data_IF_710635417774
#
_entry.id   IF_710635417774
#
_cell.length_a   1.000
_cell.length_b   1.000
_cell.length_c   1.000
_cell.angle_alpha   90.00
_cell.angle_beta   90.00
_cell.angle_gamma   90.00
#
_symmetry.space_group_name_H-M   'P 1'
#
loop_
_entity.id
_entity.type
_entity.pdbx_description
1 polymer ?
#
# COMPACT_ATOMS: atom_id res chain seq x y z
N UNK A 1 36.68 -8.49 20.14
CA UNK A 1 35.72 -7.36 20.07
C UNK A 1 34.20 -7.44 20.61
N UNK A 2 34.15 -6.89 21.54
CA UNK A 2 32.57 -7.02 21.77
C UNK A 2 31.33 -6.37 20.42
N UNK A 3 30.69 -7.35 20.08
CA UNK A 3 29.70 -6.81 19.17
C UNK A 3 28.45 -6.53 19.91
N UNK A 4 27.86 -4.94 19.48
CA UNK A 4 27.05 -4.06 20.19
C UNK A 4 25.50 -5.21 19.57
N UNK A 5 24.68 -5.02 20.75
CA UNK A 5 23.18 -6.14 20.53
C UNK A 5 22.50 -5.96 19.32
N UNK A 6 21.84 -6.27 18.61
CA UNK A 6 20.96 -6.20 17.60
C UNK A 6 20.29 -5.16 17.82
N UNK A 7 19.14 -4.84 18.99
CA UNK A 7 18.27 -3.94 19.30
C UNK A 7 19.17 -2.90 19.06
N UNK A 8 20.45 -2.17 19.71
CA UNK A 8 21.00 -0.99 19.95
C UNK A 8 21.42 -0.56 18.44
N UNK A 9 22.10 -1.55 17.52
CA UNK A 9 22.46 -1.80 16.10
C UNK A 9 21.00 -1.09 15.07
N UNK A 10 19.58 -1.54 15.70
CA UNK A 10 18.88 -1.70 14.81
C UNK A 10 18.29 -0.32 15.39
N UNK A 11 18.51 0.28 16.28
CA UNK A 11 18.15 1.85 16.89
C UNK A 11 19.72 2.82 16.26
N UNK A 12 20.13 2.45 16.00
CA UNK A 12 21.64 3.44 15.61
C UNK A 12 21.35 3.27 13.89
N UNK A 13 21.08 2.16 13.53
CA UNK A 13 20.92 2.62 11.69
C UNK A 13 19.48 2.93 11.16
N UNK A 14 18.34 3.24 12.35
CA UNK A 14 17.32 3.64 12.09
C UNK A 14 17.79 5.48 11.95
N UNK A 15 18.62 6.03 11.90
CA UNK A 15 19.11 7.21 11.69
C UNK A 15 19.39 7.24 10.34
N UNK A 16 19.64 5.69 9.44
CA UNK A 16 20.31 5.95 8.53
C UNK A 16 19.48 5.70 7.28
N UNK A 17 17.94 5.57 8.14
CA UNK A 17 16.91 5.08 6.77
C UNK A 17 16.64 6.00 6.08
N UNK A 18 17.23 6.67 5.87
CA UNK A 18 16.81 7.81 4.26
C UNK A 18 17.92 7.92 3.60
N UNK A 19 19.78 7.36 4.07
CA UNK A 19 20.93 7.38 3.48
C UNK A 19 20.91 5.72 2.90
N UNK A 20 20.22 5.31 1.83
CA UNK A 20 20.37 4.54 1.30
C UNK A 20 21.74 3.92 1.07
N UNK A 21 22.76 5.02 0.40
CA UNK A 21 24.07 4.37 0.05
C UNK A 21 24.80 3.51 1.30
N UNK A 22 24.62 4.49 2.57
CA UNK A 22 25.50 4.05 3.42
C UNK A 22 24.75 2.83 4.33
N UNK A 23 23.24 2.81 4.24
CA UNK A 23 22.73 1.53 4.31
C UNK A 23 23.08 0.37 3.90
N UNK A 24 23.09 0.59 2.31
CA UNK A 24 24.01 -0.46 1.66
C UNK A 24 25.35 -1.00 2.16
N UNK A 25 26.50 -0.20 1.89
CA UNK A 25 27.39 -0.17 3.06
C UNK A 25 27.18 -0.90 4.36
N UNK A 26 26.94 -0.65 4.99
CA UNK A 26 26.46 -1.57 6.10
C UNK A 26 26.28 -3.31 5.93
N UNK A 27 25.52 -3.14 4.71
CA UNK A 27 24.81 -4.53 4.05
C UNK A 27 26.18 -5.79 4.32
N UNK A 28 27.45 -5.20 3.47
CA UNK A 28 28.26 -5.57 3.33
C UNK A 28 29.31 -5.77 4.42
N UNK A 29 29.13 -5.10 5.31
CA UNK A 29 30.22 -5.29 7.00
C UNK A 29 30.06 -6.49 7.10
N UNK A 30 29.24 -7.43 7.79
CA UNK A 30 28.89 -8.57 7.99
C UNK A 30 27.60 -9.00 8.44
N UNK A 31 27.52 -10.22 8.93
CA UNK A 31 26.07 -11.06 9.21
C UNK A 31 25.05 -10.67 9.51
N UNK A 32 24.93 -9.82 11.05
CA UNK A 32 24.50 -9.22 12.16
C UNK A 32 23.89 -7.92 11.28
N UNK A 33 24.87 -6.82 10.54
CA UNK A 33 24.18 -5.97 10.35
C UNK A 33 24.11 -5.69 8.79
N UNK A 34 24.26 -6.67 8.24
CA UNK A 34 23.47 -7.43 6.82
C UNK A 34 21.84 -7.57 7.43
N UNK A 35 21.51 -8.48 8.37
CA UNK A 35 20.30 -8.36 8.87
C UNK A 35 19.46 -7.56 9.33
N UNK A 36 19.65 -6.44 9.76
CA UNK A 36 19.68 -5.55 10.46
C UNK A 36 19.58 -4.50 9.20
N UNK A 37 20.11 -4.10 8.35
CA UNK A 37 20.54 -3.11 7.39
C UNK A 37 18.91 -3.47 6.39
N UNK A 38 19.24 -4.80 5.72
CA UNK A 38 18.36 -5.38 4.95
C UNK A 38 16.81 -5.09 5.33
N UNK A 39 16.42 -5.23 6.72
CA UNK A 39 15.32 -4.66 7.14
C UNK A 39 15.06 -3.36 7.48
N UNK A 40 15.76 -2.59 7.30
CA UNK A 40 15.51 -1.07 7.11
C UNK A 40 15.12 -0.70 5.72
N UNK A 41 16.34 -1.26 4.99
CA UNK A 41 16.08 -0.68 3.22
C UNK A 41 15.05 -1.32 2.78
N UNK A 42 14.49 -2.21 2.92
CA UNK A 42 13.04 -2.75 2.85
C UNK A 42 11.85 -2.57 3.33
N UNK A 43 11.53 -1.98 4.11
CA UNK A 43 10.48 -0.90 4.79
C UNK A 43 9.74 -0.59 4.07
N UNK A 44 9.86 0.46 2.71
CA UNK A 44 9.18 0.99 2.13
C UNK A 44 9.51 1.41 0.69
N UNK A 45 8.10 0.93 -0.09
CA UNK A 45 8.39 0.21 -1.37
C UNK A 45 8.05 1.75 -2.30
N UNK A 46 8.14 2.46 -2.07
CA UNK A 46 8.37 4.05 -2.52
C UNK A 46 10.01 4.02 -2.85
N UNK A 47 11.03 3.28 -2.49
CA UNK A 47 12.47 3.16 -2.21
C UNK A 47 12.81 2.26 -3.22
N UNK A 48 12.00 1.23 -3.39
CA UNK A 48 11.94 0.09 -4.47
C UNK A 48 13.08 0.73 -5.79
N UNK A 49 13.72 -0.02 -6.29
CA UNK A 49 14.20 -0.50 -7.77
C UNK A 49 13.48 -2.18 -8.81
N UNK A 50 13.45 -1.56 -9.52
CA UNK A 50 13.90 -2.60 -10.43
C UNK A 50 14.01 -4.02 -9.94
N UNK A 51 15.60 -3.84 -9.62
CA UNK A 51 15.87 -4.75 -8.94
C UNK A 51 15.31 -5.65 -7.39
N UNK A 52 14.79 -4.91 -6.89
CA UNK A 52 14.00 -4.92 -5.55
C UNK A 52 12.41 -6.18 -6.04
N UNK A 53 11.95 -5.37 -7.16
CA UNK A 53 10.86 -6.75 -7.36
C UNK A 53 11.26 -7.56 -8.39
N UNK A 54 12.50 -7.75 -9.03
CA UNK A 54 13.03 -9.04 -9.39
C UNK A 54 13.42 -10.31 -8.03
N UNK A 55 13.45 -9.31 -6.74
CA UNK A 55 14.36 -10.36 -5.95
C UNK A 55 12.69 -11.05 -5.28
N UNK A 56 11.35 -9.72 -5.25
CA UNK A 56 10.47 -10.22 -4.41
C UNK A 56 9.64 -11.34 -5.55
N UNK A 57 10.17 -11.56 -6.95
CA UNK A 57 10.05 -12.16 -7.68
C UNK A 57 10.48 -13.74 -7.37
N UNK A 58 11.56 -13.53 -7.41
CA UNK A 58 12.60 -14.73 -6.74
C UNK A 58 11.90 -15.51 -5.30
N UNK A 59 11.16 -14.06 -4.64
CA UNK A 59 10.78 -14.93 -3.49
C UNK A 59 9.26 -15.71 -3.70
N UNK A 60 8.62 -15.21 -4.97
CA UNK A 60 7.06 -15.77 -4.80
C UNK A 60 7.11 -17.49 -4.88
N UNK A 61 5.98 -17.77 -4.32
CA UNK A 61 5.57 -19.33 -3.91
C UNK A 61 5.79 -20.16 -5.79
N UNK A 62 5.73 -21.31 -5.20
CA UNK A 62 6.23 -22.36 -6.92
C UNK A 62 4.22 -21.73 -7.48
N UNK A 63 3.36 -22.01 -6.65
CA UNK A 63 2.39 -21.67 -7.26
C UNK A 63 1.76 -20.62 -7.73
N UNK A 64 2.81 -19.52 -7.56
CA UNK A 64 2.37 -18.11 -8.03
C UNK A 64 3.17 -18.34 -9.71
N UNK A 65 4.72 -18.82 -9.14
CA UNK A 65 5.74 -18.75 -10.25
C UNK A 65 5.04 -19.82 -11.26
N UNK A 66 4.48 -20.73 -11.21
CA UNK A 66 3.45 -21.65 -12.59
C UNK A 66 2.33 -20.72 -12.95
N UNK A 67 1.90 -20.18 -12.38
CA UNK A 67 1.13 -19.07 -12.65
C UNK A 67 1.61 -17.98 -13.99
N UNK A 68 3.03 -17.57 -13.37
CA UNK A 68 3.68 -16.73 -13.74
C UNK A 68 4.25 -17.28 -15.95
N UNK A 69 4.12 -18.82 -15.35
CA UNK A 69 5.28 -19.57 -16.23
C UNK A 69 4.06 -19.76 -17.06
N UNK A 70 2.54 -20.18 -16.99
CA UNK A 70 1.69 -20.70 -18.12
C UNK A 70 0.65 -19.27 -18.65
N UNK A 71 1.37 -18.06 -18.11
CA UNK A 71 0.70 -16.86 -18.96
C UNK A 71 2.10 -16.61 -19.68
N UNK A 72 2.96 -17.43 -19.66
CA UNK A 72 4.37 -16.90 -20.64
C UNK A 72 5.12 -15.76 -20.29
N UNK A 73 5.14 -15.71 -18.80
CA UNK A 73 5.68 -14.35 -18.05
C UNK A 73 6.96 -14.68 -17.56
N UNK A 74 7.82 -14.58 -18.68
CA UNK A 74 9.97 -14.75 -18.29
C UNK A 74 9.98 -13.86 -17.70
N UNK A 75 10.56 -13.65 -16.46
CA UNK A 75 11.45 -12.87 -15.27
C UNK A 75 12.79 -13.06 -15.73
N UNK A 76 13.82 -12.75 -15.87
CA UNK A 76 15.14 -12.62 -15.63
C UNK A 76 15.48 -12.62 -14.31
N UNK A 77 14.88 -13.69 -13.50
CA UNK A 77 15.53 -13.22 -11.95
C UNK A 77 16.72 -13.53 -11.63
N UNK A 78 17.57 -12.35 -10.86
CA UNK A 78 19.01 -12.53 -10.93
C UNK A 78 19.65 -13.55 -9.40
N UNK A 79 18.91 -14.63 -9.21
CA UNK A 79 19.11 -15.67 -8.67
C UNK A 79 17.92 -16.94 -8.87
N UNK A 80 18.43 -18.14 -9.41
CA UNK A 80 17.36 -19.37 -9.38
C UNK A 80 17.44 -20.21 -7.63
N UNK A 81 18.24 -19.22 -6.75
CA UNK A 81 18.05 -19.92 -5.36
C UNK A 81 17.19 -19.19 -4.39
N UNK A 82 16.81 -20.04 -3.98
CA UNK A 82 15.61 -18.72 -2.27
C UNK A 82 16.44 -17.93 -2.01
N UNK A 83 15.83 -17.18 -2.03
CA UNK A 83 16.43 -15.96 -1.17
C UNK A 83 16.60 -16.60 0.12
N UNK A 84 17.48 -15.30 0.79
CA UNK A 84 18.10 -15.66 2.18
C UNK A 84 17.23 -15.02 3.21
N UNK A 85 16.38 -13.83 2.37
CA UNK A 85 15.50 -13.59 3.50
C UNK A 85 14.00 -13.49 2.89
N UNK A 86 12.92 -13.34 3.65
CA UNK A 86 11.55 -13.04 3.77
C UNK A 86 11.67 -11.53 3.30
N UNK A 87 12.60 -10.86 2.43
CA UNK A 87 11.99 -9.52 2.06
C UNK A 87 10.61 -9.17 2.29
N UNK A 88 9.54 -9.99 1.50
CA UNK A 88 8.29 -9.17 1.96
C UNK A 88 7.57 -9.13 3.18
N UNK A 89 8.36 -9.93 4.01
CA UNK A 89 7.79 -9.96 5.34
C UNK A 89 8.14 -7.94 5.94
N UNK A 90 9.22 -8.28 5.55
CA UNK A 90 10.21 -6.42 5.71
C UNK A 90 9.62 -5.29 5.45
N UNK A 91 8.32 -5.48 4.50
CA UNK A 91 7.75 -4.44 4.19
C UNK A 91 6.86 -3.43 5.01
N UNK A 92 7.05 -2.50 5.62
CA UNK A 92 5.82 -1.77 6.50
C UNK A 92 4.71 -0.70 5.48
N UNK A 93 5.29 -0.16 4.31
CA UNK A 93 4.78 1.11 3.80
C UNK A 93 4.67 0.34 2.46
N UNK A 94 3.31 0.20 2.03
CA UNK A 94 3.08 -0.77 0.33
C UNK A 94 2.34 0.58 -0.19
N UNK A 95 3.02 1.17 -1.30
CA UNK A 95 2.63 1.59 -2.44
C UNK A 95 1.99 0.78 -3.56
N UNK A 96 0.87 0.98 -3.82
CA UNK A 96 0.16 -0.36 -4.93
C UNK A 96 0.31 0.04 -5.69
N UNK A 97 0.24 1.22 -6.62
CA UNK A 97 0.50 2.01 -7.66
C UNK A 97 2.25 1.78 -8.19
N UNK A 98 2.51 2.43 -7.18
CA UNK A 98 4.19 2.65 -7.21
C UNK A 98 5.01 0.86 -7.79
N UNK A 99 4.32 0.25 -7.03
CA UNK A 99 4.91 -1.57 -7.01
C UNK A 99 4.16 -1.44 -8.38
N UNK A 100 3.31 -1.14 -9.08
CA UNK A 100 2.46 -1.61 -10.47
C UNK A 100 3.35 -0.75 -11.29
N UNK A 101 3.22 0.59 -11.36
CA UNK A 101 4.78 0.68 -12.16
C UNK A 101 5.85 0.90 -12.07
N UNK A 102 6.57 -0.11 -11.46
CA UNK A 102 7.65 -0.59 -11.25
C UNK A 102 8.19 -1.93 -11.95
N UNK A 103 6.83 -2.61 -11.73
CA UNK A 103 6.84 -3.87 -12.19
C UNK A 103 6.64 -3.71 -13.88
N UNK A 104 5.75 -2.81 -14.31
CA UNK A 104 5.72 -2.56 -15.53
C UNK A 104 6.92 -1.82 -15.96
N UNK A 105 7.74 -1.08 -15.50
CA UNK A 105 8.78 -0.65 -15.75
C UNK A 105 9.80 -1.75 -16.10
N UNK A 106 10.12 -2.89 -15.23
CA UNK A 106 10.77 -3.88 -15.30
C UNK A 106 10.39 -4.99 -16.15
N UNK A 107 9.19 -5.02 -16.73
CA UNK A 107 8.86 -5.99 -17.54
C UNK A 107 9.10 -5.40 -19.12
N UNK A 108 9.24 -3.99 -19.49
CA UNK A 108 9.67 -3.13 -20.67
C UNK A 108 10.57 -3.13 -20.77
N UNK A 109 11.32 -3.36 -19.44
CA UNK A 109 12.66 -3.68 -19.72
C UNK A 109 13.55 -4.98 -19.65
N UNK A 110 12.44 -6.21 -19.95
CA UNK A 110 12.89 -7.12 -19.97
C UNK A 110 12.10 -8.02 -21.20
N UNK A 111 10.75 -7.49 -21.37
CA UNK A 111 9.95 -8.31 -22.64
C UNK A 111 9.66 -6.61 -23.71
N UNK A 112 10.17 -6.97 -24.84
CA UNK A 112 10.33 -6.13 -26.21
C UNK A 112 8.58 -6.25 -26.58
N UNK A 113 7.85 -6.14 -26.28
CA UNK A 113 5.88 -6.65 -26.60
C UNK A 113 5.51 -5.38 -26.20
N UNK A 114 5.15 -4.53 -27.77
CA UNK A 114 3.78 -3.51 -27.16
C UNK A 114 2.80 -3.78 -27.57
N UNK A 115 2.14 -5.07 -26.71
CA UNK A 115 0.72 -5.09 -27.11
C UNK A 115 -0.16 -5.36 -26.10
N UNK A 116 -1.43 -5.11 -26.06
CA UNK A 116 -2.79 -5.08 -25.21
C UNK A 116 -2.28 -6.08 -24.19
N UNK A 117 -1.78 -7.57 -24.45
CA UNK A 117 -1.12 -8.37 -22.99
C UNK A 117 -0.03 -8.05 -22.38
N UNK A 118 0.66 -6.77 -22.97
CA UNK A 118 1.16 -6.32 -21.93
C UNK A 118 0.61 -5.88 -20.51
N UNK A 119 -0.30 -5.01 -21.00
CA UNK A 119 -1.22 -4.37 -19.49
C UNK A 119 -1.13 -5.66 -18.73
N UNK A 120 -1.70 -7.14 -18.95
CA UNK A 120 -2.43 -8.36 -18.46
C UNK A 120 -1.14 -9.10 -17.90
N UNK A 121 -0.03 -9.21 -18.70
CA UNK A 121 1.12 -9.47 -17.92
C UNK A 121 1.69 -8.70 -16.70
N UNK A 122 1.71 -7.38 -16.97
CA UNK A 122 1.83 -6.57 -15.32
C UNK A 122 0.76 -6.63 -14.50
N UNK A 123 -0.45 -6.63 -14.69
CA UNK A 123 -1.14 -7.04 -14.11
C UNK A 123 -1.15 -8.77 -12.75
N UNK A 124 -0.83 -9.76 -14.14
CA UNK A 124 -0.32 -11.07 -13.26
C UNK A 124 0.45 -10.88 -11.98
N UNK A 125 1.37 -10.25 -12.63
CA UNK A 125 2.44 -10.18 -11.69
C UNK A 125 1.98 -9.37 -10.45
N UNK A 126 1.56 -8.41 -10.71
CA UNK A 126 1.41 -7.37 -9.88
C UNK A 126 0.86 -8.47 -8.79
N UNK A 127 -0.89 -8.86 -8.92
CA UNK A 127 -1.85 -9.78 -8.30
C UNK A 127 -0.91 -10.56 -7.56
N UNK A 128 0.11 -11.77 -8.17
CA UNK A 128 1.08 -12.26 -7.50
C UNK A 128 2.01 -11.87 -5.94
N UNK A 129 2.36 -10.46 -6.57
CA UNK A 129 3.22 -10.28 -5.61
C UNK A 129 2.55 -9.27 -4.69
N UNK A 130 1.42 -9.44 -4.65
CA UNK A 130 0.27 -8.13 -3.81
C UNK A 130 -0.39 -9.31 -2.97
N UNK A 131 -0.47 -10.86 -3.88
CA UNK A 131 -0.76 -11.90 -2.61
C UNK A 131 -0.16 -12.56 -1.75
N UNK A 132 1.52 -12.70 -2.04
CA UNK A 132 2.70 -12.99 -1.23
C UNK A 132 2.36 -11.51 0.01
N UNK A 133 3.07 -10.58 -0.29
CA UNK A 133 2.13 -9.43 0.51
C UNK A 133 1.46 -9.55 1.46
N UNK A 134 0.14 -9.81 1.14
CA UNK A 134 -0.90 -10.22 1.66
C UNK A 134 -0.88 -11.25 3.26
N UNK A 135 0.00 -12.14 2.29
CA UNK A 135 -0.22 -13.88 3.27
C UNK A 135 1.30 -13.36 4.08
N UNK A 136 1.98 -12.25 3.62
CA UNK A 136 3.32 -12.54 4.39
C UNK A 136 3.67 -11.40 5.44
N UNK A 137 3.08 -10.30 5.01
CA UNK A 137 3.36 -9.04 5.71
C UNK A 137 2.34 -8.56 7.10
N UNK A 138 2.89 -9.45 8.48
CA UNK A 138 2.16 -9.44 9.11
C UNK A 138 2.36 -7.90 10.32
N UNK A 139 3.63 -7.00 8.99
CA UNK A 139 4.21 -5.89 10.40
C UNK A 139 3.56 -4.57 9.16
N UNK A 140 2.58 -4.56 8.28
CA UNK A 140 2.02 -3.84 6.94
C UNK A 140 1.34 -2.47 8.30
N UNK A 141 2.00 -1.44 8.10
CA UNK A 141 1.92 -0.03 8.66
C UNK A 141 1.16 1.04 7.39
N UNK A 142 1.14 1.17 6.95
CA UNK A 142 0.68 1.92 6.15
C UNK A 142 0.34 1.43 4.63
N UNK A 143 -0.93 1.64 3.84
CA UNK A 143 -1.32 0.95 2.46
C UNK A 143 -1.63 2.42 1.81
N UNK A 144 -1.04 2.42 0.99
CA UNK A 144 -1.13 3.20 -0.05
C UNK A 144 -1.79 2.48 -1.51
N UNK A 145 -3.21 3.50 -1.72
CA UNK A 145 -4.04 3.06 -2.94
C UNK A 145 -4.10 4.37 -3.78
N UNK A 146 -4.06 4.03 -4.82
CA UNK A 146 -4.24 5.45 -5.86
C UNK A 146 -4.87 4.43 -7.31
N UNK A 147 -6.01 4.84 -7.85
CA UNK A 147 -7.05 4.20 -8.79
C UNK A 147 -6.82 4.86 -9.75
N UNK A 148 -5.79 4.32 -10.58
CA UNK A 148 -5.52 4.73 -11.84
C UNK A 148 -5.77 4.08 -13.37
N UNK A 149 -6.29 2.54 -12.85
CA UNK A 149 -6.78 1.63 -13.69
C UNK A 149 -7.29 0.60 -13.18
N UNK A 150 -7.78 -0.02 -13.82
CA UNK A 150 -8.73 -1.58 -13.37
C UNK A 150 -8.13 -2.31 -13.08
N UNK A 151 -6.97 -2.48 -12.15
CA UNK A 151 -5.74 -3.26 -10.98
C UNK A 151 -7.05 -3.24 -9.82
N UNK A 152 -8.20 -3.12 -9.66
CA UNK A 152 -8.52 -2.83 -8.29
C UNK A 152 -9.77 -4.56 -8.30
N UNK A 153 -9.84 -4.95 -9.65
CA UNK A 153 -11.05 -5.75 -9.14
C UNK A 153 -10.65 -6.74 -8.40
N UNK A 154 -9.33 -7.41 -8.69
CA UNK A 154 -8.99 -9.03 -7.86
C UNK A 154 -7.98 -9.11 -7.22
N UNK A 155 -7.40 -8.08 -6.32
CA UNK A 155 -5.88 -8.21 -5.60
C UNK A 155 -6.48 -8.82 -4.28
N UNK A 156 -7.62 -9.13 -4.04
CA UNK A 156 -7.60 -9.47 -2.82
C UNK A 156 -9.01 -10.35 -2.32
N UNK A 157 -8.95 -11.42 -3.56
CA UNK A 157 -10.20 -12.36 -3.58
C UNK A 157 -9.62 -13.40 -1.79
N UNK A 158 -10.31 -13.05 -0.69
CA UNK A 158 -10.56 -13.79 0.77
C UNK A 158 -9.08 -13.38 1.36
N UNK A 159 -8.22 -12.35 1.30
CA UNK A 159 -7.40 -11.83 2.44
C UNK A 159 -8.22 -11.61 3.44
N UNK A 160 -7.34 -12.72 4.33
CA UNK A 160 -7.73 -12.94 6.19
C UNK A 160 -6.19 -12.67 6.67
N UNK A 161 -5.54 -11.65 6.40
CA UNK A 161 -4.26 -12.16 7.21
C UNK A 161 -3.61 -10.56 7.36
N UNK A 162 -4.51 -9.42 6.96
CA UNK A 162 -3.38 -8.21 7.66
C UNK A 162 -4.57 -7.47 8.28
N UNK A 163 -4.45 -7.07 9.62
CA UNK A 163 -5.26 -6.58 10.37
C UNK A 163 -5.10 -5.36 11.26
N UNK A 164 -3.77 -5.06 11.29
CA UNK A 164 -2.83 -4.04 11.82
C UNK A 164 -2.27 -2.78 10.99
N UNK A 165 -3.40 -2.09 9.74
CA UNK A 165 -3.30 -1.48 9.08
C UNK A 165 -3.44 -0.10 9.80
N UNK A 166 -2.46 0.68 10.06
CA UNK A 166 -2.17 1.79 10.76
C UNK A 166 -2.81 3.37 10.10
N UNK A 167 -2.31 3.70 9.00
CA UNK A 167 -2.66 4.37 7.74
C UNK A 167 -2.97 3.91 6.61
N UNK A 168 -4.14 4.42 6.01
CA UNK A 168 -4.49 4.05 4.91
C UNK A 168 -4.92 5.58 4.19
N UNK A 169 -4.50 5.17 2.85
CA UNK A 169 -4.07 6.54 1.66
C UNK A 169 -4.87 5.99 0.87
N UNK A 170 -6.21 6.77 0.30
CA UNK A 170 -6.46 6.52 -1.23
C UNK A 170 -6.64 7.36 -1.81
N UNK A 171 -6.34 7.60 -3.25
CA UNK A 171 -6.42 8.46 -4.32
C UNK A 171 -7.02 7.86 -5.08
N UNK A 172 -8.53 8.19 -5.06
CA UNK A 172 -9.51 7.63 -6.70
C UNK A 172 -9.31 8.42 -7.55
N UNK A 173 -9.36 8.08 -9.10
CA UNK A 173 -9.34 8.37 -10.52
C UNK A 173 -10.12 7.52 -11.26
N UNK A 174 -10.71 6.14 -10.38
CA UNK A 174 -11.57 5.40 -11.38
C UNK A 174 -12.32 4.66 -9.70
N UNK A 175 -13.08 3.37 -10.94
CA UNK A 175 -14.29 2.48 -9.69
C UNK A 175 -13.44 1.88 -8.63
N UNK A 176 -13.51 1.93 -7.85
CA UNK A 176 -13.50 1.64 -6.59
C UNK A 176 -14.44 -0.21 -6.18
N UNK A 177 -13.39 -0.98 -5.62
CA UNK A 177 -14.23 -2.15 -6.08
C UNK A 177 -14.50 -2.68 -4.20
N UNK A 178 -15.82 -3.51 -4.19
CA UNK A 178 -16.16 -3.69 -2.71
C UNK A 178 -14.91 -3.97 -1.44
N UNK A 179 -14.26 -5.02 -2.60
CA UNK A 179 -13.19 -5.62 -1.43
C UNK A 179 -12.19 -4.48 -0.79
N UNK A 180 -12.20 -3.37 -0.86
CA UNK A 180 -11.48 -2.38 -0.43
C UNK A 180 -12.07 -2.16 0.50
N UNK A 181 -13.23 -1.98 0.91
CA UNK A 181 -13.97 -1.73 1.90
C UNK A 181 -14.16 -2.78 2.96
N UNK A 182 -14.02 -4.19 2.16
CA UNK A 182 -13.99 -5.07 3.42
C UNK A 182 -12.39 -5.31 3.96
N UNK A 183 -11.52 -4.83 2.93
CA UNK A 183 -10.18 -4.77 3.89
C UNK A 183 -10.08 -3.39 4.77
N UNK A 184 -11.09 -2.51 4.55
CA UNK A 184 -10.42 -1.13 5.42
C UNK A 184 -11.49 -1.87 6.85
N UNK A 185 -12.83 -2.40 6.90
CA UNK A 185 -13.54 -2.86 7.87
C UNK A 185 -12.95 -3.77 9.17
N UNK A 186 -11.72 -4.69 8.35
CA UNK A 186 -11.26 -5.75 9.28
C UNK A 186 -10.11 -5.23 9.88
N UNK A 187 -9.22 -3.84 9.68
CA UNK A 187 -8.27 -3.60 10.41
C UNK A 187 -9.22 -3.09 12.01
N UNK A 188 -8.05 -3.36 12.46
CA UNK A 188 -8.05 -2.98 14.31
C UNK A 188 -7.73 -1.80 14.91
N UNK A 189 -6.78 -1.93 13.91
CA UNK A 189 -5.51 -0.48 14.75
C UNK A 189 -5.20 0.50 13.75
N UNK A 190 -6.56 0.98 12.67
CA UNK A 190 -6.35 1.76 11.80
C UNK A 190 -6.46 3.23 12.36
N UNK A 191 -5.47 4.19 12.47
CA UNK A 191 -5.85 5.31 13.35
C UNK A 191 -5.55 6.19 12.38
N UNK A 192 -5.16 6.56 10.61
CA UNK A 192 -4.95 7.24 9.95
C UNK A 192 -5.85 7.22 8.67
N UNK A 193 -6.78 7.93 8.16
CA UNK A 193 -7.40 7.27 6.76
C UNK A 193 -7.50 8.63 5.87
N UNK A 194 -6.99 8.99 4.87
CA UNK A 194 -7.08 9.47 3.58
C UNK A 194 -7.80 9.22 2.40
N UNK A 195 -8.49 10.21 2.52
CA UNK A 195 -9.29 9.94 0.70
C UNK A 195 -9.23 11.09 0.01
N UNK A 196 -8.56 11.18 -1.43
CA UNK A 196 -8.29 12.10 -2.12
C UNK A 196 -9.66 12.14 -3.32
N UNK A 197 -10.54 12.31 -4.00
CA UNK A 197 -10.99 12.23 -5.15
C UNK A 197 -10.52 13.53 -5.78
N UNK A 198 -10.12 12.98 -7.06
CA UNK A 198 -9.98 13.65 -8.44
C UNK A 198 -11.36 13.93 -9.33
N UNK A 199 -10.78 14.70 -10.47
CA UNK A 199 -11.90 15.74 -11.21
C UNK A 199 -12.92 14.59 -12.15
N UNK A 200 -11.95 13.27 -12.69
CA UNK A 200 -13.08 12.75 -14.10
C UNK A 200 -13.95 11.95 -13.57
N UNK A 201 -13.98 11.55 -12.17
CA UNK A 201 -15.08 10.21 -12.23
C UNK A 201 -16.33 10.54 -12.69
N UNK A 202 -16.90 9.24 -13.15
CA UNK A 202 -18.19 9.12 -13.73
C UNK A 202 -19.04 9.33 -12.30
N UNK A 203 -19.59 10.41 -11.62
CA UNK A 203 -20.64 10.77 -11.13
C UNK A 203 -21.65 9.38 -10.50
N UNK A 204 -21.84 8.14 -11.39
CA UNK A 204 -22.82 7.10 -10.67
C UNK A 204 -21.58 6.15 -10.46
N UNK A 205 -20.79 5.93 -10.47
CA UNK A 205 -19.42 4.76 -9.87
C UNK A 205 -19.48 5.32 -8.40
N UNK A 206 -18.82 6.55 -8.29
CA UNK A 206 -18.35 6.88 -6.95
C UNK A 206 -19.38 6.64 -5.53
N UNK A 207 -20.50 7.38 -6.48
CA UNK A 207 -21.58 7.36 -5.40
C UNK A 207 -22.22 6.86 -4.31
N UNK A 208 -21.97 5.21 -5.38
CA UNK A 208 -22.62 3.61 -4.03
C UNK A 208 -21.22 3.53 -3.73
N UNK A 209 -19.73 3.66 -3.97
CA UNK A 209 -18.89 3.20 -3.05
C UNK A 209 -18.26 4.18 -1.77
N UNK A 210 -18.25 5.15 -1.95
CA UNK A 210 -17.69 6.61 -1.06
C UNK A 210 -18.28 6.08 0.72
N UNK A 211 -19.99 5.71 0.38
CA UNK A 211 -20.82 5.30 1.70
C UNK A 211 -20.15 4.14 2.22
N UNK A 212 -19.99 3.64 1.09
CA UNK A 212 -20.10 2.02 1.75
C UNK A 212 -18.44 1.81 2.14
N UNK A 213 -17.56 2.60 1.84
CA UNK A 213 -16.33 3.17 2.83
C UNK A 213 -16.40 3.55 3.99
N UNK A 214 -17.05 5.12 4.04
CA UNK A 214 -17.41 5.83 5.14
C UNK A 214 -18.00 4.78 6.06
N UNK A 215 -18.96 4.01 5.60
CA UNK A 215 -19.73 3.36 7.14
C UNK A 215 -19.17 2.36 7.14
N UNK A 216 -17.58 1.75 6.86
CA UNK A 216 -16.69 0.67 7.53
C UNK A 216 -15.58 1.32 7.69
N UNK A 217 -15.58 2.57 8.06
CA UNK A 217 -14.19 2.98 8.61
C UNK A 217 -14.31 2.68 10.12
N UNK A 218 -13.29 2.25 11.01
CA UNK A 218 -13.47 1.94 12.46
C UNK A 218 -13.44 2.91 13.02
N UNK A 219 -14.02 2.61 14.38
CA UNK A 219 -14.13 3.99 15.70
C UNK A 219 -12.57 4.00 16.27
N UNK A 220 -11.81 3.65 15.43
CA UNK A 220 -9.71 3.60 16.29
C UNK A 220 -9.42 4.61 15.45
N UNK A 221 -10.15 5.43 14.69
CA UNK A 221 -9.77 6.39 13.79
C UNK A 221 -9.60 7.53 14.44
N UNK A 222 -8.07 8.37 14.23
CA UNK A 222 -7.57 9.36 15.04
C UNK A 222 -7.48 10.91 14.16
N UNK A 223 -7.52 10.41 12.63
CA UNK A 223 -7.16 11.27 12.03
C UNK A 223 -7.81 11.03 10.71
N UNK A 224 -8.63 12.09 9.92
CA UNK A 224 -9.21 11.69 8.93
C UNK A 224 -9.12 12.86 7.87
N UNK A 225 -8.68 12.65 7.05
CA UNK A 225 -8.08 13.84 5.80
C UNK A 225 -9.42 13.08 4.61
N UNK A 226 -10.18 14.13 3.75
CA UNK A 226 -10.88 14.53 2.67
C UNK A 226 -10.53 15.41 2.32
N UNK A 227 -9.94 15.14 0.67
CA UNK A 227 -10.30 15.79 -0.37
C UNK A 227 -11.02 15.83 -1.41
N UNK A 228 -11.15 16.69 -2.39
CA UNK A 228 -11.79 16.66 -3.75
C UNK A 228 -12.21 17.61 -4.46
N UNK A 229 -12.48 17.55 -5.97
CA UNK A 229 -13.12 18.68 -6.32
C UNK A 229 -14.44 18.80 -6.22
N UNK A 230 -15.56 18.15 -7.03
CA UNK A 230 -16.77 17.83 -7.51
C UNK A 230 -17.69 17.33 -6.87
N UNK A 231 -16.97 16.66 -5.78
CA UNK A 231 -17.93 15.59 -5.15
C UNK A 231 -18.63 15.88 -3.87
N UNK A 232 -19.99 15.92 -3.52
CA UNK A 232 -20.92 16.04 -2.19
C UNK A 232 -20.45 14.58 -1.45
N UNK A 233 -19.30 14.55 -0.51
CA UNK A 233 -19.36 13.71 0.59
C UNK A 233 -20.04 13.92 1.24
N UNK A 234 -21.45 13.20 1.89
CA UNK A 234 -21.42 13.43 3.01
C UNK A 234 -21.49 13.24 4.12
N UNK A 235 -20.97 14.13 5.07
CA UNK A 235 -19.93 14.64 6.36
C UNK A 235 -20.63 13.94 6.94
N UNK A 236 -22.07 14.02 7.21
CA UNK A 236 -22.60 13.57 8.62
C UNK A 236 -21.95 11.69 9.31
N UNK A 237 -21.43 11.01 8.80
CA UNK A 237 -20.93 10.01 9.40
C UNK A 237 -19.90 10.47 10.29
N UNK A 238 -19.13 11.55 10.43
CA UNK A 238 -18.26 12.00 10.70
C UNK A 238 -18.10 12.40 12.26
N UNK A 239 -19.68 12.44 12.39
CA UNK A 239 -20.02 12.44 13.99
C UNK A 239 -19.91 10.83 14.87
N UNK A 240 -19.93 10.06 14.15
CA UNK A 240 -20.16 9.01 14.49
C UNK A 240 -18.45 8.65 15.12
N UNK A 241 -17.13 9.52 14.47
CA UNK A 241 -16.22 8.53 15.30
C UNK A 241 -15.78 9.57 16.75
N UNK A 242 -15.76 8.39 17.84
CA UNK A 242 -15.44 8.94 19.19
C UNK A 242 -14.34 9.66 19.61
N UNK A 243 -13.32 8.63 18.75
CA UNK A 243 -11.78 9.06 18.71
C UNK A 243 -11.13 10.07 17.84
N UNK A 244 -11.79 10.32 16.61
CA UNK A 244 -10.98 11.69 16.00
C UNK A 244 -10.64 12.74 16.72
N UNK A 245 -9.49 13.25 16.22
CA UNK A 245 -8.34 14.16 17.29
C UNK A 245 -8.45 15.09 15.93
N UNK A 246 -8.04 14.65 14.98
CA UNK A 246 -7.68 16.04 13.50
C UNK A 246 -8.22 15.19 12.53
N UNK A 247 -9.08 16.74 12.24
CA UNK A 247 -10.27 16.30 10.77
C UNK A 247 -9.35 17.45 9.61
N UNK A 248 -9.50 16.45 8.94
CA UNK A 248 -8.95 17.82 7.46
C UNK A 248 -9.56 17.63 5.95
N UNK A 249 -10.73 18.57 5.86
CA UNK A 249 -11.39 19.02 4.83
C UNK A 249 -11.13 19.65 3.74
N UNK A 250 -10.48 19.42 2.64
CA UNK A 250 -10.27 20.05 1.35
C UNK A 250 -11.05 19.94 0.45
N UNK A 251 -12.02 20.74 0.08
CA UNK A 251 -12.90 20.81 -1.16
C UNK A 251 -13.00 22.06 -2.02
N UNK A 252 -12.74 21.94 -3.56
CA UNK A 252 -13.03 22.95 -3.86
C UNK A 252 -14.17 23.91 -4.48
N UNK A 253 -15.28 23.10 -4.33
CA UNK A 253 -16.49 23.90 -4.46
C UNK A 253 -17.31 24.43 -3.03
N UNK A 254 -17.79 25.23 -2.68
CA UNK A 254 -18.62 25.60 -1.65
C UNK A 254 -19.61 24.29 -1.34
N UNK A 255 -20.74 23.88 -2.26
CA UNK A 255 -21.84 23.16 -2.34
C UNK A 255 -21.53 22.19 -1.71
N UNK A 256 -19.77 21.65 -1.38
CA UNK A 256 -19.77 20.19 -0.92
C UNK A 256 -19.58 20.17 0.53
N UNK A 257 -19.69 21.78 1.54
CA UNK A 257 -19.73 21.77 2.49
C UNK A 257 -21.15 22.12 3.30
N UNK A 258 -21.99 21.65 2.20
CA UNK A 258 -23.58 22.13 2.20
C UNK A 258 -24.19 21.03 3.88
N UNK A 259 -23.71 20.29 4.08
CA UNK A 259 -23.92 19.65 5.68
C UNK A 259 -22.95 19.78 6.42
N UNK A 260 -22.05 20.49 6.60
CA UNK A 260 -21.13 20.71 7.68
C UNK A 260 -21.86 21.17 8.74
N UNK A 261 -22.75 22.15 8.58
CA UNK A 261 -24.20 22.54 9.67
C UNK A 261 -24.74 21.67 10.20
N UNK A 262 -24.45 20.74 10.12
CA UNK A 262 -25.00 19.25 10.67
C UNK A 262 -23.88 18.27 11.12
N UNK A 263 -22.86 18.83 11.33
CA UNK A 263 -21.67 18.06 12.14
C UNK A 263 -21.87 18.76 13.72
N UNK A 264 -22.59 18.00 14.77
CA UNK A 264 -22.29 18.33 15.65
C UNK A 264 -21.19 17.23 16.24
N UNK A 265 -19.81 17.69 15.92
CA UNK A 265 -18.69 16.86 16.47
C UNK A 265 -17.87 17.26 17.73
N UNK A 266 -18.31 16.77 18.81
CA UNK A 266 -17.56 16.80 20.09
C UNK A 266 -15.51 16.56 19.89
N UNK A 267 -15.05 17.50 19.34
CA UNK A 267 -13.61 17.52 20.13
C UNK A 267 -13.28 17.36 21.54
N UNK A 268 -13.37 16.63 22.02
CA UNK A 268 -12.80 16.29 23.39
C UNK A 268 -11.54 17.32 24.15
N UNK A 269 -10.96 17.75 23.06
CA UNK A 269 -9.55 18.39 23.23
C UNK A 269 -9.27 19.79 22.48
N UNK A 270 -9.96 20.36 21.90
CA UNK A 270 -9.92 22.19 21.85
C UNK A 270 -10.20 22.99 22.73
#
# INVERSE_FOLDING_TARGET
MSQLPVDCLSEIFEYLKDDKITLHSCILVNRLWCKVSVRISWRDVYDYSSSNFNTLIACLPNESKEILYKNEIIISTPTLKTPIFNYASFCKVLSVNRAHYKIEKLLENQQNNSSSSFNDKVHIVTQEIFKMFMKEISSLKSLVFLLYSNITFNLFPGVQICYNIQSFTLEAEEIVSNGLADLISVQRNLKYFNMTLCYDLDNNSLTSIIPSIMLKLPNTLAKLELSGADYCIPLSFIANFSNLQELKLSFERNENYNNFEKLHVHFSQL
#
